data_IF_379843481043
#
_entry.id   IF_379843481043
#
_cell.length_a   1.000
_cell.length_b   1.000
_cell.length_c   1.000
_cell.angle_alpha   90.00
_cell.angle_beta   90.00
_cell.angle_gamma   90.00
#
_symmetry.space_group_name_H-M   'P 1'
#
loop_
_entity.id
_entity.type
_entity.pdbx_description
1 polymer ?
#
# COMPACT_ATOMS: atom_id res chain seq x y z
N UNK A 1 11.04 -18.76 -27.40
CA UNK A 1 10.00 -18.39 -25.68
C UNK A 1 9.78 -16.95 -25.90
N UNK A 2 8.51 -16.46 -25.99
CA UNK A 2 8.45 -14.99 -25.25
C UNK A 2 8.83 -15.35 -23.43
N UNK A 3 10.22 -14.76 -23.21
CA UNK A 3 10.26 -14.46 -22.02
C UNK A 3 8.87 -13.46 -21.37
N UNK A 4 7.93 -14.31 -20.33
CA UNK A 4 7.26 -13.24 -19.73
C UNK A 4 7.45 -12.43 -18.90
N UNK A 5 7.45 -11.23 -19.31
CA UNK A 5 8.26 -10.46 -18.85
C UNK A 5 7.59 -9.73 -17.34
N UNK A 6 7.82 -10.15 -16.28
CA UNK A 6 7.12 -10.06 -14.91
C UNK A 6 6.93 -8.70 -14.59
N UNK A 7 5.38 -8.55 -14.53
CA UNK A 7 4.93 -6.95 -14.45
C UNK A 7 5.16 -6.68 -12.86
N UNK A 8 5.92 -5.48 -12.35
CA UNK A 8 5.91 -4.96 -10.96
C UNK A 8 5.04 -4.30 -10.56
N UNK A 9 4.34 -5.73 -9.74
CA UNK A 9 2.94 -4.90 -9.00
C UNK A 9 2.96 -4.11 -7.86
N UNK A 10 2.00 -2.88 -7.38
CA UNK A 10 1.77 -2.00 -6.85
C UNK A 10 2.27 -2.42 -5.06
N UNK A 11 2.47 -3.72 -4.78
CA UNK A 11 3.07 -4.45 -3.50
C UNK A 11 4.77 -4.32 -3.57
N UNK A 12 5.19 -4.37 -5.33
CA UNK A 12 6.36 -4.97 -4.86
C UNK A 12 7.13 -3.00 -5.25
N UNK A 13 6.28 -2.06 -5.88
CA UNK A 13 6.80 -0.96 -6.11
C UNK A 13 6.63 -0.33 -4.61
N UNK A 14 5.84 -0.46 -4.23
CA UNK A 14 5.71 0.71 -2.31
C UNK A 14 6.92 -0.10 -1.33
N UNK A 15 7.01 -1.60 -1.24
CA UNK A 15 7.53 -2.11 -0.93
C UNK A 15 9.16 -1.86 -1.31
N UNK A 16 9.60 -2.03 -1.89
CA UNK A 16 10.98 -1.31 -2.42
C UNK A 16 11.23 0.62 -2.47
N UNK A 17 10.08 1.04 -2.54
CA UNK A 17 10.24 2.00 -2.39
C UNK A 17 10.30 2.51 -0.94
N UNK A 18 9.79 1.93 0.06
CA UNK A 18 9.85 2.04 1.43
C UNK A 18 11.23 1.24 2.16
N UNK A 19 11.77 0.13 1.24
CA UNK A 19 12.38 -0.68 2.10
C UNK A 19 13.21 -1.23 0.40
N UNK A 20 14.41 -1.55 0.27
CA UNK A 20 15.21 -2.12 -0.87
C UNK A 20 14.73 -3.67 -0.86
N UNK A 21 15.44 -3.99 0.53
CA UNK A 21 15.56 -5.28 0.95
C UNK A 21 14.26 -6.19 1.11
N UNK A 22 13.07 -5.32 1.77
CA UNK A 22 11.37 -6.09 1.54
C UNK A 22 10.78 -6.08 0.16
N UNK A 23 11.26 -4.95 -0.65
CA UNK A 23 11.03 -5.19 -1.79
C UNK A 23 11.38 -6.30 -2.99
N UNK A 24 12.72 -6.39 -2.83
CA UNK A 24 13.45 -7.85 -2.91
C UNK A 24 13.12 -8.83 -2.93
N UNK A 25 13.10 -9.25 -1.25
CA UNK A 25 12.25 -10.09 -0.50
C UNK A 25 10.84 -10.67 -1.19
N UNK A 26 10.15 -9.45 -1.26
CA UNK A 26 9.23 -9.71 -1.45
C UNK A 26 8.62 -10.20 -3.32
N UNK A 27 9.87 -10.42 -4.54
CA UNK A 27 9.62 -10.09 -5.09
C UNK A 27 9.98 -11.69 -5.57
N UNK A 28 11.20 -12.13 -5.06
CA UNK A 28 12.17 -13.53 -4.83
C UNK A 28 11.68 -14.31 -3.99
N UNK A 29 10.91 -13.78 -3.09
CA UNK A 29 10.77 -15.24 -2.26
C UNK A 29 9.21 -14.87 -1.95
N UNK A 30 8.36 -15.27 -3.05
CA UNK A 30 7.12 -15.04 -2.91
C UNK A 30 6.20 -16.56 -1.96
N UNK A 31 6.95 -17.61 -2.53
CA UNK A 31 6.59 -18.94 -2.33
C UNK A 31 6.63 -19.11 -0.72
N UNK A 32 7.63 -18.07 -0.09
CA UNK A 32 8.22 -18.74 1.52
C UNK A 32 7.48 -18.15 2.11
N UNK A 33 6.49 -17.74 2.23
CA UNK A 33 5.87 -16.57 2.97
C UNK A 33 4.58 -17.26 4.32
N UNK A 34 5.36 -16.97 5.56
CA UNK A 34 4.22 -18.05 6.25
C UNK A 34 3.00 -18.06 5.81
N UNK A 35 2.17 -18.94 6.43
CA UNK A 35 0.44 -18.88 6.30
C UNK A 35 -0.37 -17.46 7.23
N UNK A 36 -0.91 -16.95 6.16
CA UNK A 36 -2.07 -16.27 6.56
C UNK A 36 -2.42 -16.36 7.96
N UNK A 37 -2.52 -15.44 8.87
CA UNK A 37 -3.01 -15.74 10.12
C UNK A 37 -4.57 -15.11 10.19
N UNK A 38 -5.07 -16.35 11.00
CA UNK A 38 -6.92 -16.13 10.64
C UNK A 38 -6.91 -14.27 10.76
N UNK A 39 -6.32 -13.29 11.83
CA UNK A 39 -6.65 -11.79 11.44
C UNK A 39 -6.21 -11.42 10.03
N UNK A 40 -5.60 -11.65 9.53
CA UNK A 40 -5.36 -11.47 7.54
C UNK A 40 -6.37 -12.03 7.09
N UNK A 41 -6.64 -13.03 6.95
CA UNK A 41 -7.75 -13.70 6.61
C UNK A 41 -9.29 -13.22 6.80
N UNK A 42 -9.51 -12.91 7.52
CA UNK A 42 -10.18 -12.13 8.21
C UNK A 42 -10.42 -10.65 7.75
N UNK A 43 -9.47 -9.95 7.33
CA UNK A 43 -9.25 -8.71 6.73
C UNK A 43 -9.22 -8.90 5.45
N UNK A 44 -8.78 -9.84 4.55
CA UNK A 44 -9.29 -9.93 3.10
C UNK A 44 -10.86 -10.32 3.33
N UNK A 45 -10.97 -10.98 3.67
CA UNK A 45 -13.09 -11.14 3.71
C UNK A 45 -13.83 -10.64 3.74
N UNK A 46 -13.21 -9.67 4.95
CA UNK A 46 -14.01 -8.18 5.18
C UNK A 46 -13.44 -7.06 3.74
N UNK A 47 -12.66 -7.37 3.62
CA UNK A 47 -12.31 -5.89 2.45
C UNK A 47 -12.76 -6.41 0.88
N UNK A 48 -13.33 -7.88 0.63
CA UNK A 48 -13.76 -8.33 -0.42
C UNK A 48 -15.08 -8.20 -0.55
N UNK A 49 -15.90 -8.42 0.99
CA UNK A 49 -17.34 -7.95 0.95
C UNK A 49 -17.42 -6.29 1.16
N UNK A 50 -16.92 -5.56 1.50
CA UNK A 50 -16.57 -3.85 1.75
C UNK A 50 -16.37 -3.87 0.18
N UNK A 51 -15.54 -4.39 -0.71
CA UNK A 51 -15.65 -3.74 -2.38
C UNK A 51 -16.63 -4.31 -2.73
N UNK A 52 -17.37 -5.24 -2.08
CA UNK A 52 -19.29 -5.60 -3.14
C UNK A 52 -19.67 -4.35 -2.80
N UNK A 53 -19.81 -4.14 -1.35
CA UNK A 53 -20.93 -3.06 -1.44
C UNK A 53 -20.64 -1.86 -1.84
N UNK A 54 -19.27 -1.70 -2.30
CA UNK A 54 -18.88 -0.43 -3.05
C UNK A 54 -19.39 -0.61 -4.46
N UNK A 55 -19.37 -1.64 -5.24
CA UNK A 55 -20.01 -2.07 -6.54
C UNK A 55 -21.01 -1.50 -6.89
N UNK A 56 -21.81 -1.72 -5.57
CA UNK A 56 -23.42 -1.89 -4.77
C UNK A 56 -23.45 -0.78 -5.29
N UNK A 57 -23.44 0.39 -5.22
CA UNK A 57 -23.45 1.68 -5.39
C UNK A 57 -23.59 1.84 -6.91
N UNK A 58 -23.31 1.33 -7.56
CA UNK A 58 -23.19 1.56 -9.29
C UNK A 58 -23.98 0.17 -9.76
N UNK A 59 -25.14 0.42 -9.72
CA UNK A 59 -26.11 -1.19 -10.21
C UNK A 59 -25.04 -1.66 -11.90
N UNK A 60 -25.21 -0.37 -12.44
CA UNK A 60 -24.65 -0.29 -13.97
C UNK A 60 -22.90 -0.59 -14.62
N UNK A 61 -22.66 -0.80 -13.12
CA UNK A 61 -20.99 -0.82 -13.53
C UNK A 61 -20.84 -2.09 -14.02
N UNK A 62 -19.96 -1.78 -14.85
CA UNK A 62 -18.43 -2.92 -15.42
C UNK A 62 -17.81 -4.01 -14.76
N UNK A 63 -17.71 -4.98 -13.97
CA UNK A 63 -16.64 -5.73 -13.55
C UNK A 63 -16.05 -6.22 -14.59
N UNK A 64 -14.77 -5.99 -14.50
CA UNK A 64 -13.55 -5.69 -15.33
C UNK A 64 -12.89 -7.12 -15.12
N UNK A 65 -12.54 -8.47 -15.67
CA UNK A 65 -12.10 -10.00 -15.38
C UNK A 65 -11.60 -10.28 -16.85
N UNK A 66 -10.48 -11.36 -16.07
CA UNK A 66 -9.77 -11.99 -17.33
C UNK A 66 -8.98 -12.92 -16.33
N UNK A 67 -8.45 -14.35 -17.28
CA UNK A 67 -7.94 -15.26 -16.96
C UNK A 67 -5.90 -15.30 -16.32
N UNK A 68 -5.54 -14.02 -16.55
CA UNK A 68 -4.33 -13.36 -16.42
C UNK A 68 -3.76 -11.41 -16.43
N UNK A 69 -3.05 -11.03 -15.57
CA UNK A 69 -3.04 -9.66 -15.92
C UNK A 69 -3.17 -9.02 -17.26
N UNK A 70 -2.48 -9.42 -18.11
CA UNK A 70 -2.41 -9.20 -19.52
C UNK A 70 -4.02 -9.19 -20.41
N UNK A 71 -4.91 -10.29 -20.23
CA UNK A 71 -6.31 -10.50 -20.23
C UNK A 71 -7.11 -9.60 -19.99
N UNK A 72 -6.78 -9.19 -18.43
CA UNK A 72 -7.20 -8.19 -17.81
C UNK A 72 -7.02 -6.72 -18.09
N UNK A 73 -5.90 -6.28 -18.38
CA UNK A 73 -5.48 -5.06 -19.14
C UNK A 73 -6.14 -4.44 -20.29
N UNK A 74 -6.27 -5.78 -21.10
CA UNK A 74 -6.92 -5.50 -22.76
C UNK A 74 -8.19 -5.59 -21.91
N UNK A 75 -8.85 -6.44 -21.82
CA UNK A 75 -10.63 -5.91 -21.24
C UNK A 75 -10.70 -5.05 -20.82
N UNK A 76 -9.63 -4.24 -19.93
CA UNK A 76 -9.76 -2.68 -19.30
C UNK A 76 -10.15 -1.78 -20.63
N UNK A 77 -8.79 -1.69 -21.36
CA UNK A 77 -8.32 -0.63 -22.98
C UNK A 77 -9.58 -1.16 -23.43
N UNK A 78 -10.17 -2.32 -24.06
CA UNK A 78 -11.27 -2.83 -24.85
C UNK A 78 -12.43 -1.91 -24.27
N UNK A 79 -12.89 -2.31 -23.09
CA UNK A 79 -14.04 -1.76 -22.08
C UNK A 79 -13.99 0.37 -21.96
N UNK A 80 -13.21 0.70 -21.37
CA UNK A 80 -12.73 2.00 -21.56
C UNK A 80 -12.94 2.72 -23.25
N UNK A 81 -12.44 1.93 -23.97
CA UNK A 81 -12.91 2.78 -25.83
C UNK A 81 -13.81 2.42 -25.93
N UNK A 82 -14.73 1.14 -25.87
CA UNK A 82 -16.47 1.20 -25.90
C UNK A 82 -17.46 2.21 -25.46
N UNK A 83 -17.36 2.55 -24.73
CA UNK A 83 -17.49 3.32 -23.37
C UNK A 83 -17.40 5.17 -23.45
N UNK A 84 -18.26 5.52 -24.04
CA UNK A 84 -18.19 7.21 -23.50
C UNK A 84 -18.14 7.90 -22.30
N UNK A 85 -19.63 7.13 -21.59
CA UNK A 85 -20.04 7.26 -19.90
C UNK A 85 -19.98 6.00 -19.65
N UNK A 86 -19.31 5.48 -18.43
CA UNK A 86 -19.28 4.39 -17.52
C UNK A 86 -19.06 4.10 -16.47
N UNK A 87 -19.12 3.33 -15.46
CA UNK A 87 -18.40 3.08 -14.46
C UNK A 87 -18.12 1.46 -14.26
N UNK A 88 -16.51 0.88 -14.20
CA UNK A 88 -15.98 -0.05 -14.21
C UNK A 88 -15.31 -0.62 -13.42
N UNK A 89 -15.02 -1.62 -12.54
CA UNK A 89 -14.46 -1.91 -11.36
C UNK A 89 -13.94 -3.32 -11.81
N UNK A 90 -12.54 -3.11 -10.85
CA UNK A 90 -11.26 -3.96 -11.18
C UNK A 90 -10.31 -3.79 -12.26
N UNK A 91 -10.48 -2.12 -13.05
CA UNK A 91 -10.14 -2.16 -13.88
C UNK A 91 -8.14 -2.04 -13.63
N UNK A 92 -7.87 -2.68 -14.74
CA UNK A 92 -6.09 -2.66 -14.54
C UNK A 92 -5.74 -1.52 -15.79
N UNK A 93 -4.27 -0.90 -15.01
CA UNK A 93 -3.89 -0.62 -16.05
C UNK A 93 -2.52 -0.90 -16.41
N UNK A 94 -1.72 -0.85 -17.41
CA UNK A 94 0.06 -0.65 -17.51
C UNK A 94 0.80 -0.20 -17.95
N UNK A 95 2.01 -0.03 -17.56
CA UNK A 95 2.69 1.35 -18.20
C UNK A 95 4.45 0.69 -17.77
N UNK A 96 5.07 0.55 -18.71
CA UNK A 96 7.02 0.48 -18.84
C UNK A 96 6.89 -0.73 -17.10
N UNK A 97 6.33 -1.98 -17.49
CA UNK A 97 6.21 -3.34 -16.57
C UNK A 97 5.17 -2.58 -15.32
N UNK A 98 4.86 -2.00 -15.12
CA UNK A 98 4.44 -1.55 -14.10
C UNK A 98 2.84 -1.81 -13.98
N UNK A 99 2.01 -2.72 -12.97
CA UNK A 99 0.79 -3.03 -13.35
C UNK A 99 0.02 -2.31 -11.61
N UNK A 100 -1.14 -1.93 -12.17
CA UNK A 100 -1.86 -1.36 -11.12
C UNK A 100 -3.22 -1.67 -11.19
N UNK A 101 -4.24 -2.19 -10.51
CA UNK A 101 -5.35 -2.66 -10.63
C UNK A 101 -6.33 -1.01 -9.43
N UNK A 102 -8.09 -0.75 -10.51
CA UNK A 102 -8.60 0.37 -9.71
C UNK A 102 -9.62 -0.80 -9.21
N UNK A 103 -10.19 0.31 -7.83
CA UNK A 103 -11.12 -0.77 -7.56
C UNK A 103 -12.45 -0.29 -8.10
N UNK A 104 -12.60 0.99 -8.48
CA UNK A 104 -13.41 1.67 -9.29
C UNK A 104 -12.85 2.90 -10.11
N UNK A 105 -13.63 2.51 -11.31
CA UNK A 105 -13.11 3.79 -11.93
C UNK A 105 -14.64 3.96 -12.89
N UNK A 106 -14.53 5.73 -12.87
CA UNK A 106 -15.78 6.17 -13.39
C UNK A 106 -15.06 7.06 -15.23
N UNK A 107 -15.90 7.15 -15.83
CA UNK A 107 -15.57 7.27 -16.74
C UNK A 107 -16.44 8.32 -17.52
N UNK A 108 -15.92 9.60 -17.75
CA UNK A 108 -16.85 10.67 -18.32
C UNK A 108 -16.50 11.15 -19.51
N UNK A 109 -16.86 11.01 -20.85
CA UNK A 109 -16.44 11.19 -22.09
C UNK A 109 -14.61 11.02 -22.00
N UNK A 110 -13.79 12.08 -21.86
CA UNK A 110 -12.02 11.66 -21.49
C UNK A 110 -11.38 11.53 -20.21
N UNK A 111 -12.38 12.16 -19.49
CA UNK A 111 -11.86 12.11 -17.79
C UNK A 111 -12.13 10.96 -17.47
N UNK A 112 -11.18 10.28 -16.30
CA UNK A 112 -11.27 9.58 -15.65
C UNK A 112 -11.37 9.99 -13.73
N UNK A 113 -11.99 9.20 -13.11
CA UNK A 113 -12.09 9.40 -11.76
C UNK A 113 -12.18 7.85 -11.18
N UNK A 114 -11.04 7.90 -10.32
CA UNK A 114 -10.09 6.68 -9.67
C UNK A 114 -10.41 6.59 -8.35
N UNK A 115 -11.25 6.02 -7.57
CA UNK A 115 -11.71 5.64 -6.28
C UNK A 115 -10.96 3.98 -5.93
N UNK A 116 -10.25 4.15 -4.84
CA UNK A 116 -10.29 2.85 -3.98
C UNK A 116 -10.93 3.28 -2.83
N UNK A 117 -11.05 1.74 -2.46
CA UNK A 117 -12.49 1.70 -1.50
C UNK A 117 -11.13 1.29 -0.23
N UNK A 118 -11.48 1.36 0.85
CA UNK A 118 -11.09 0.63 2.18
C UNK A 118 -12.08 0.25 3.13
N UNK A 119 -11.62 -0.70 3.98
CA UNK A 119 -12.14 -1.68 4.68
C UNK A 119 -12.24 -0.50 6.19
N UNK A 120 -11.72 -0.21 6.34
CA UNK A 120 -11.09 0.63 7.77
C UNK A 120 -12.30 2.04 7.88
N UNK A 121 -12.41 2.60 8.76
CA UNK A 121 -13.30 3.56 8.56
C UNK A 121 -12.16 4.93 8.56
N UNK A 122 -12.81 6.23 8.19
CA UNK A 122 -11.87 7.30 7.73
C UNK A 122 -10.63 7.57 8.74
N UNK A 123 -9.88 8.03 7.98
CA UNK A 123 -8.38 8.41 8.85
C UNK A 123 -8.10 9.98 8.12
N UNK A 124 -7.53 10.20 9.18
CA UNK A 124 -6.75 11.80 8.55
C UNK A 124 -5.34 11.26 7.64
N UNK A 125 -5.72 11.68 6.47
CA UNK A 125 -4.64 11.70 5.30
C UNK A 125 -3.31 12.74 5.81
N UNK A 126 -3.27 12.96 6.91
CA UNK A 126 -1.92 14.39 7.12
C UNK A 126 -1.32 13.25 8.25
N UNK A 127 -1.68 12.25 8.51
CA UNK A 127 -0.78 11.14 9.46
C UNK A 127 -0.69 9.93 8.96
N UNK A 128 0.89 9.18 9.41
CA UNK A 128 1.14 8.51 8.22
C UNK A 128 -0.03 7.36 8.51
N UNK A 129 -0.57 7.24 8.95
CA UNK A 129 -1.90 5.96 8.26
C UNK A 129 -2.88 6.22 7.09
N UNK A 130 -3.22 7.68 7.42
CA UNK A 130 -3.89 8.06 5.99
C UNK A 130 -2.64 8.08 4.58
N UNK A 131 -1.97 8.20 5.14
CA UNK A 131 -0.94 8.83 4.13
C UNK A 131 -0.41 7.82 3.46
N UNK A 132 -0.17 6.37 3.90
CA UNK A 132 -0.36 5.01 3.12
C UNK A 132 -1.12 5.18 2.44
N UNK A 133 -3.03 5.54 2.29
CA UNK A 133 -3.79 4.91 1.54
C UNK A 133 -3.53 5.80 0.00
N UNK A 134 -3.15 7.06 0.56
CA UNK A 134 -2.88 7.84 -0.37
C UNK A 134 -1.54 7.77 -1.63
N UNK A 135 -0.67 6.98 -1.04
CA UNK A 135 0.66 5.98 -1.58
C UNK A 135 0.01 5.49 -2.55
N UNK A 136 -0.94 4.56 -2.06
CA UNK A 136 -1.14 3.66 -2.38
C UNK A 136 -2.26 3.72 -3.99
N UNK A 137 -3.23 5.29 -3.62
CA UNK A 137 -3.79 5.36 -4.83
C UNK A 137 -3.26 6.24 -5.65
N UNK A 138 -1.99 6.68 -4.89
CA UNK A 138 -1.28 7.87 -6.26
C UNK A 138 -0.06 6.61 -7.03
N UNK A 139 -0.32 5.56 -6.44
CA UNK A 139 0.67 4.46 -7.37
C UNK A 139 -0.50 4.27 -8.29
N UNK A 140 -1.31 3.81 -8.23
CA UNK A 140 -2.59 3.29 -9.03
C UNK A 140 -2.62 4.34 -9.98
N UNK A 141 -2.81 5.90 -9.85
CA UNK A 141 -3.29 6.72 -10.85
C UNK A 141 -1.98 7.09 -11.64
N UNK A 142 -0.85 6.89 -10.80
CA UNK A 142 0.50 7.31 -11.68
C UNK A 142 0.85 6.11 -12.83
N UNK A 143 0.23 4.51 -13.08
CA UNK A 143 0.12 3.91 -13.61
C UNK A 143 -0.77 4.45 -14.68
N UNK A 144 -2.12 4.33 -14.33
CA UNK A 144 -2.95 4.82 -15.20
C UNK A 144 -2.89 5.97 -16.44
N UNK A 145 -1.78 7.36 -15.65
CA UNK A 145 -1.58 8.58 -16.62
C UNK A 145 -0.53 7.84 -17.21
N UNK A 146 0.83 7.62 -17.06
CA UNK A 146 1.09 6.71 -17.91
C UNK A 146 0.98 6.06 -18.90
N UNK A 147 0.07 5.18 -18.51
CA UNK A 147 -0.73 4.35 -19.55
C UNK A 147 -1.83 5.28 -20.25
N UNK A 148 -1.71 6.69 -20.43
CA UNK A 148 -2.37 7.53 -21.56
C UNK A 148 -3.51 7.65 -21.22
N UNK A 149 -4.18 7.15 -19.96
CA UNK A 149 -5.38 7.92 -19.55
C UNK A 149 -5.57 9.21 -18.38
N UNK A 150 -6.36 9.67 -18.66
CA UNK A 150 -6.70 11.46 -18.30
C UNK A 150 -7.31 11.16 -16.60
N UNK A 151 -6.69 10.62 -15.63
CA UNK A 151 -7.11 10.85 -14.36
C UNK A 151 -6.77 12.44 -13.90
N UNK A 152 -8.62 12.62 -13.36
CA UNK A 152 -8.17 14.50 -13.40
C UNK A 152 -8.97 14.21 -11.68
N UNK A 153 -9.64 12.74 -11.03
CA UNK A 153 -10.37 13.01 -10.26
C UNK A 153 -10.00 11.60 -9.06
N UNK A 154 -9.51 11.64 -8.07
CA UNK A 154 -9.59 10.33 -7.28
C UNK A 154 -10.09 10.73 -6.04
N UNK A 155 -10.61 9.80 -5.02
CA UNK A 155 -11.32 9.87 -3.93
C UNK A 155 -10.74 8.18 -3.09
N UNK A 156 -11.01 8.43 -1.58
CA UNK A 156 -10.81 7.57 -1.30
C UNK A 156 -11.87 7.28 -0.48
N UNK A 157 -12.51 6.23 -0.68
CA UNK A 157 -14.11 5.67 0.19
C UNK A 157 -13.47 4.86 1.27
N UNK A 158 -14.12 5.43 2.67
CA UNK A 158 -14.03 4.28 3.70
C UNK A 158 -15.08 4.29 4.47
N UNK A 159 -15.31 3.17 5.42
CA UNK A 159 -16.29 3.03 5.94
C UNK A 159 -16.63 4.20 7.18
N UNK A 160 -18.43 4.62 6.96
CA UNK A 160 -18.65 6.02 7.22
C UNK A 160 -18.86 5.21 9.51
N UNK A 161 -18.13 6.20 9.75
CA UNK A 161 -18.57 5.91 11.51
C UNK A 161 -20.43 6.48 11.76
N UNK A 162 -20.55 6.85 11.03
CA UNK A 162 -22.21 7.40 11.11
C UNK A 162 -22.95 6.37 10.97
N UNK A 163 -22.47 5.13 9.86
CA UNK A 163 -23.51 4.34 9.29
C UNK A 163 -24.27 3.21 10.39
N UNK A 164 -25.53 3.13 10.17
CA UNK A 164 -26.22 2.34 11.39
C UNK A 164 -27.05 1.32 10.44
N UNK A 165 -27.12 -0.09 11.29
CA UNK A 165 -27.50 -1.10 10.26
C UNK A 165 -29.33 -0.68 10.25
N UNK A 166 -29.52 -0.58 9.10
CA UNK A 166 -30.64 -0.29 8.86
C UNK A 166 -30.78 0.91 7.69
N UNK A 167 -29.94 1.93 8.24
CA UNK A 167 -29.88 2.83 7.15
C UNK A 167 -29.69 3.05 5.56
N UNK A 168 -29.97 3.57 4.80
CA UNK A 168 -29.78 3.63 3.47
C UNK A 168 -28.24 3.81 3.09
N UNK A 169 -28.28 2.53 1.84
CA UNK A 169 -26.91 1.96 1.54
C UNK A 169 -25.35 2.92 1.23
N UNK A 170 -26.44 4.39 0.74
CA UNK A 170 -25.44 5.60 -0.28
C UNK A 170 -24.51 5.89 1.49
N UNK A 171 -25.26 5.65 2.90
CA UNK A 171 -24.29 6.72 3.70
C UNK A 171 -23.26 5.50 3.83
N UNK A 172 -23.29 4.05 3.70
CA UNK A 172 -22.24 3.38 4.52
C UNK A 172 -20.25 3.89 4.43
N UNK A 173 -20.67 5.01 2.88
CA UNK A 173 -19.54 5.06 2.83
C UNK A 173 -19.10 7.08 2.74
N UNK A 174 -18.23 6.75 3.94
CA UNK A 174 -17.45 8.50 3.35
C UNK A 174 -16.68 8.66 2.65
N UNK A 175 -16.79 9.34 1.85
CA UNK A 175 -16.36 9.47 0.28
C UNK A 175 -15.10 10.93 0.73
N UNK A 176 -13.53 10.72 0.76
CA UNK A 176 -12.90 11.57 0.66
C UNK A 176 -12.47 11.83 -0.60
N UNK A 177 -12.65 13.10 -1.29
CA UNK A 177 -11.83 13.43 -2.57
C UNK A 177 -10.09 13.83 -2.17
N UNK A 178 -9.39 13.26 -2.62
CA UNK A 178 -7.92 13.34 -2.26
C UNK A 178 -6.86 13.77 -3.50
N UNK A 179 -7.23 14.14 -4.24
CA UNK A 179 -6.83 14.38 -5.25
C UNK A 179 -5.62 15.73 -5.69
N UNK A 180 -5.66 16.13 -4.86
CA UNK A 180 -4.05 17.29 -4.83
C UNK A 180 -3.40 16.45 -3.92
N UNK A 181 -3.92 15.80 -2.86
CA UNK A 181 -2.68 14.73 -2.37
C UNK A 181 -2.02 13.97 -3.00
N UNK A 182 -2.98 13.20 -4.28
CA UNK A 182 -2.36 11.89 -5.18
C UNK A 182 -1.15 12.85 -6.12
N UNK A 183 -1.44 14.30 -6.57
CA UNK A 183 -1.04 14.89 -7.51
C UNK A 183 0.35 15.64 -7.08
N UNK A 184 0.33 15.64 -5.34
CA UNK A 184 1.87 15.97 -5.18
C UNK A 184 2.77 14.35 -5.07
N UNK A 185 2.20 13.40 -5.08
CA UNK A 185 3.10 12.18 -5.10
C UNK A 185 3.68 11.39 -6.37
N UNK A 186 2.31 11.75 -7.49
CA UNK A 186 2.52 10.96 -8.88
C UNK A 186 4.13 11.56 -9.47
N UNK A 187 4.43 12.73 -9.52
CA UNK A 187 6.13 13.10 -10.05
C UNK A 187 6.97 12.69 -9.08
N UNK A 188 7.04 12.44 -8.07
CA UNK A 188 7.79 12.16 -6.93
C UNK A 188 8.03 10.44 -7.41
N UNK A 189 7.13 9.92 -7.23
CA UNK A 189 7.08 8.36 -8.54
C UNK A 189 7.94 8.37 -9.78
N UNK A 190 7.72 9.62 -10.71
CA UNK A 190 8.26 9.41 -12.01
C UNK A 190 10.26 9.05 -12.23
N UNK A 191 10.35 9.28 -10.68
CA UNK A 191 12.02 8.98 -10.37
C UNK A 191 12.48 7.83 -9.82
N UNK A 192 11.19 6.63 -9.50
CA UNK A 192 11.58 5.60 -8.84
C UNK A 192 11.55 4.14 -10.13
N UNK A 193 11.36 4.52 -11.20
CA UNK A 193 11.17 3.65 -11.95
C UNK A 193 12.52 2.24 -12.42
N UNK A 194 13.26 3.13 -12.36
CA UNK A 194 14.51 2.19 -12.89
C UNK A 194 15.42 2.20 -11.40
N UNK A 195 15.28 2.51 -10.44
CA UNK A 195 15.47 2.21 -9.26
C UNK A 195 14.53 1.10 -8.69
N UNK A 196 14.03 1.11 -9.08
CA UNK A 196 13.02 -0.24 -8.48
C UNK A 196 13.15 -1.56 -9.36
N UNK A 197 13.31 -1.64 -10.75
CA UNK A 197 13.09 -2.26 -11.02
C UNK A 197 15.06 -3.12 -11.13
N UNK A 198 15.67 -1.59 -11.19
CA UNK A 198 17.48 -2.77 -10.62
C UNK A 198 17.09 -3.17 -9.37
N UNK A 199 16.79 -2.59 -8.26
CA UNK A 199 16.53 -3.49 -7.14
C UNK A 199 15.83 -4.80 -7.15
N UNK A 200 14.83 -5.23 -8.23
CA UNK A 200 14.16 -6.63 -8.23
C UNK A 200 14.80 -7.38 -9.17
N UNK A 201 15.37 -7.21 -10.17
CA UNK A 201 16.01 -7.28 -10.54
C UNK A 201 17.53 -8.12 -10.60
N UNK A 202 18.05 -7.66 -9.07
CA UNK A 202 19.72 -7.95 -8.86
C UNK A 202 19.21 -9.33 -8.06
N UNK A 203 20.01 -10.09 -8.75
CA UNK A 203 20.52 -11.47 -8.03
C UNK A 203 20.49 -11.56 -6.66
N UNK A 204 21.22 -10.51 -5.87
CA UNK A 204 21.90 -10.39 -4.99
C UNK A 204 21.23 -9.65 -3.63
N UNK A 205 20.56 -9.91 -2.83
CA UNK A 205 20.05 -9.50 -1.27
C UNK A 205 20.37 -8.02 -1.37
N UNK A 206 19.87 -6.45 -1.21
CA UNK A 206 19.82 -5.87 -0.82
C UNK A 206 20.36 -5.73 0.82
N UNK A 207 21.98 -5.27 1.23
CA UNK A 207 21.91 -4.87 2.07
C UNK A 207 20.89 -4.17 3.63
N UNK A 208 20.44 -5.46 4.69
CA UNK A 208 19.33 -4.85 5.18
C UNK A 208 19.73 -3.54 5.85
N UNK A 209 18.82 -2.53 5.95
CA UNK A 209 19.18 -1.27 6.94
C UNK A 209 17.62 -0.74 7.67
N UNK A 210 18.03 -1.13 9.27
CA UNK A 210 16.93 -0.63 9.96
C UNK A 210 16.59 0.52 10.33
N UNK A 211 14.79 0.04 9.96
CA UNK A 211 13.94 1.32 9.70
C UNK A 211 12.83 1.21 10.62
N UNK A 212 12.02 2.30 11.01
CA UNK A 212 10.91 2.13 12.40
C UNK A 212 10.23 0.58 12.24
N UNK A 213 9.73 0.95 10.35
CA UNK A 213 8.62 -0.30 10.36
C UNK A 213 9.08 -1.78 10.20
N UNK A 214 10.97 -2.06 10.58
CA UNK A 214 11.10 -3.55 11.14
C UNK A 214 10.21 -4.29 12.07
N UNK A 215 9.63 -3.48 12.82
CA UNK A 215 9.05 -4.05 13.92
C UNK A 215 7.96 -4.96 13.73
N UNK A 216 7.32 -4.24 12.39
CA UNK A 216 6.21 -4.76 12.05
C UNK A 216 6.03 -5.75 10.65
N UNK A 217 7.45 -6.00 10.15
CA UNK A 217 7.79 -6.40 8.97
C UNK A 217 8.15 -7.92 9.30
N UNK A 218 7.66 -8.74 8.04
CA UNK A 218 7.33 -10.70 8.36
C UNK A 218 8.48 -11.10 8.22
N UNK A 219 9.57 -10.26 7.47
CA UNK A 219 11.29 -10.38 7.55
C UNK A 219 12.07 -10.18 7.85
N UNK A 220 11.54 -9.60 9.48
CA UNK A 220 12.25 -9.11 10.67
C UNK A 220 13.71 -9.96 10.81
N UNK A 221 13.39 -10.60 11.02
CA UNK A 221 14.05 -11.96 11.38
C UNK A 221 15.04 -12.54 10.73
N UNK A 222 14.89 -12.67 9.20
CA UNK A 222 15.78 -12.64 7.87
C UNK A 222 17.01 -11.73 7.64
N UNK A 223 16.16 -10.68 7.91
CA UNK A 223 16.72 -9.23 7.68
C UNK A 223 18.04 -9.08 9.23
N UNK A 224 17.61 -9.20 10.28
CA UNK A 224 18.42 -9.37 11.15
C UNK A 224 18.43 -10.79 12.79
N UNK A 225 19.06 -12.35 12.17
CA UNK A 225 18.84 -13.17 13.06
C UNK A 225 18.26 -12.59 14.52
N UNK A 226 18.95 -12.09 15.21
CA UNK A 226 19.08 -11.07 16.35
C UNK A 226 18.07 -10.21 16.73
N UNK A 227 16.94 -9.84 15.59
CA UNK A 227 16.14 -9.16 15.80
C UNK A 227 15.46 -9.01 17.04
N UNK A 228 15.51 -9.69 17.91
CA UNK A 228 14.58 -9.82 19.29
C UNK A 228 15.66 -8.97 20.32
N UNK A 229 17.07 -9.14 20.35
CA UNK A 229 17.42 -7.86 20.73
C UNK A 229 17.85 -6.41 20.49
N UNK A 230 17.03 -6.17 19.19
CA UNK A 230 17.19 -4.82 19.15
C UNK A 230 15.80 -4.21 19.93
N UNK A 231 15.95 -4.33 21.35
CA UNK A 231 15.16 -3.55 21.89
C UNK A 231 14.27 -2.31 22.36
N UNK A 232 15.10 -1.48 20.96
CA UNK A 232 15.17 0.07 20.84
C UNK A 232 13.51 0.07 20.32
N UNK A 233 12.84 -0.77 19.79
CA UNK A 233 11.33 -1.36 19.37
C UNK A 233 10.58 -1.23 20.07
N UNK A 234 10.83 -1.68 21.30
CA UNK A 234 9.65 -1.89 23.06
C UNK A 234 9.60 -0.88 23.07
N UNK A 235 10.39 0.24 23.10
CA UNK A 235 10.07 1.29 23.55
C UNK A 235 9.29 2.12 23.46
N UNK A 236 8.25 2.16 23.97
CA UNK A 236 6.85 2.88 23.55
C UNK A 236 7.14 4.41 23.48
N UNK A 237 6.19 4.66 21.91
CA UNK A 237 6.49 6.11 21.55
C UNK A 237 7.44 6.59 21.18
N UNK A 238 8.73 6.09 21.27
CA UNK A 238 9.48 6.19 20.33
C UNK A 238 9.51 6.69 19.00
N UNK A 239 10.62 7.74 18.75
CA UNK A 239 10.51 8.09 17.27
C UNK A 239 11.90 7.42 16.86
N UNK A 240 12.27 6.31 16.50
CA UNK A 240 13.00 5.55 16.43
C UNK A 240 13.76 5.78 15.37
N UNK A 241 13.25 6.53 14.50
CA UNK A 241 14.15 6.68 12.93
C UNK A 241 15.59 7.70 13.04
N UNK A 242 15.86 8.29 13.81
CA UNK A 242 16.54 9.43 14.15
C UNK A 242 18.00 8.37 15.08
N UNK A 243 17.67 7.48 15.48
CA UNK A 243 18.31 6.43 16.61
C UNK A 243 18.96 5.56 15.98
N UNK A 244 18.30 4.66 15.42
CA UNK A 244 18.62 3.72 14.22
C UNK A 244 19.24 4.24 12.92
N UNK A 245 19.48 5.93 12.53
CA UNK A 245 20.73 6.06 11.56
C UNK A 245 21.67 6.09 12.81
N UNK A 246 21.50 6.96 13.81
CA UNK A 246 22.46 7.37 14.79
C UNK A 246 23.42 5.68 15.52
N UNK A 247 22.90 4.25 14.88
CA UNK A 247 23.34 2.99 14.79
C UNK A 247 22.62 2.86 16.04
N UNK A 248 21.73 3.17 16.85
CA UNK A 248 21.55 2.60 18.41
C UNK A 248 20.19 1.29 18.02
N UNK A 249 20.49 0.42 18.80
CA UNK A 249 19.67 -0.54 18.41
C UNK A 249 19.10 -1.13 19.50
N UNK A 250 19.44 -0.90 20.62
CA UNK A 250 18.72 -1.45 21.68
C UNK A 250 18.24 -0.83 23.14
N UNK A 251 17.89 -0.90 24.09
CA UNK A 251 17.45 0.19 25.30
C UNK A 251 18.66 0.57 25.91
N UNK A 252 19.84 -0.45 25.43
CA UNK A 252 20.90 0.25 26.51
C UNK A 252 21.65 1.40 25.45
N UNK A 253 21.73 1.46 24.44
CA UNK A 253 21.72 2.28 23.60
C UNK A 253 21.30 3.84 23.58
N UNK A 254 19.91 4.22 24.74
CA UNK A 254 19.26 4.99 25.32
C UNK A 254 19.70 5.44 26.11
N UNK A 255 20.27 5.43 27.35
CA UNK A 255 20.70 5.53 28.00
C UNK A 255 21.74 6.61 28.41
N UNK A 256 21.14 7.71 29.04
CA UNK A 256 21.62 9.09 28.58
C UNK A 256 21.20 9.81 27.38
N UNK A 257 20.10 9.50 26.65
CA UNK A 257 19.23 10.06 25.61
C UNK A 257 18.29 11.13 26.23
N UNK A 258 17.74 12.09 25.40
CA UNK A 258 16.46 13.09 26.07
C UNK A 258 15.05 12.30 25.39
N UNK A 259 13.93 11.47 26.77
CA UNK A 259 13.11 10.75 26.89
C UNK A 259 12.31 10.90 27.77
N UNK A 260 11.16 11.03 27.21
CA UNK A 260 9.98 10.98 27.98
C UNK A 260 10.22 9.89 29.59
N UNK A 261 9.13 10.33 30.83
CA UNK A 261 9.43 9.60 31.81
C UNK A 261 8.83 8.34 31.47
N UNK A 262 7.78 7.74 30.76
CA UNK A 262 7.35 6.69 30.14
C UNK A 262 8.75 6.30 29.47
N UNK A 263 8.90 6.48 28.65
CA UNK A 263 10.63 6.28 28.15
C UNK A 263 11.23 5.91 28.67
N UNK A 264 11.80 6.13 29.98
CA UNK A 264 12.88 6.18 30.27
C UNK A 264 12.61 5.07 31.43
N UNK A 265 11.12 4.91 31.78
CA UNK A 265 11.02 3.50 32.88
C UNK A 265 10.91 2.30 31.75
N UNK A 266 10.27 2.17 30.86
CA UNK A 266 10.48 1.36 29.70
C UNK A 266 12.03 0.87 29.37
N UNK A 267 13.16 1.82 28.97
CA UNK A 267 14.44 1.80 29.47
C UNK A 267 15.01 1.02 30.35
N UNK A 268 15.02 1.35 31.47
CA UNK A 268 15.13 0.80 32.67
C UNK A 268 14.55 -0.62 32.80
N UNK A 269 13.28 -0.67 32.89
CA UNK A 269 12.85 -2.28 32.90
C UNK A 269 12.89 -3.39 31.99
N UNK A 270 13.30 -2.51 30.41
CA UNK A 270 14.14 -3.46 29.29
C UNK A 270 15.24 -3.80 30.04
N UNK A 271 16.14 -3.21 30.39
CA UNK A 271 17.86 -3.30 31.00
C UNK A 271 17.49 -4.02 32.52
N UNK A 272 16.69 -3.71 33.11
CA UNK A 272 16.75 -5.11 34.37
C UNK A 272 16.24 -6.02 34.24
N UNK A 273 15.40 -6.40 33.04
CA UNK A 273 14.75 -7.50 32.77
C UNK A 273 13.30 -8.12 33.50
N UNK A 274 13.03 -6.29 34.09
CA UNK A 274 11.43 -6.92 35.23
C UNK A 274 10.07 -6.39 34.50
#
# INVERSE_FOLDING_TARGET
MQEVTHMITKREFLNTNGCATLGWLTHHQKGERPPLTFAQENRFYIGTRIGQKARDQFPNGQLISGINNQSVIATTRMALQKTQNGVFFEAAFEANDFIAKADIVRKIGTVYHIIEVKSSTEKDLSKSEGREYVEDLAYTVWVARKAGFNVEKTSLWFLSKDYRLGDHASKLFSKIECTQAVDMLVPVYDSKPNSIQATLQNTNQPTPKPITDCKNCDFNHQCYPDFDAMTIYQIPGLRTAKHLEAGRRTAQDMVGEKLNDTQKRAVDCIIDQV
#
